data_IF_964220339957
#
_entry.id   IF_964220339957
#
_cell.length_a   1.000
_cell.length_b   1.000
_cell.length_c   1.000
_cell.angle_alpha   90.00
_cell.angle_beta   90.00
_cell.angle_gamma   90.00
#
_symmetry.space_group_name_H-M   'P 1'
#
loop_
_entity.id
_entity.type
_entity.pdbx_description
1 polymer ?
#
# COMPACT_ATOMS: atom_id res chain seq x y z
N UNK A 1 -0.11 13.09 2.84
CA UNK A 1 1.41 13.57 2.40
C UNK A 1 1.70 14.31 1.16
N UNK A 2 0.76 14.83 0.94
CA UNK A 2 1.34 15.88 -0.44
C UNK A 2 1.82 17.16 0.30
N UNK A 3 1.93 17.86 1.16
CA UNK A 3 2.08 18.46 2.17
C UNK A 3 3.71 18.90 2.60
N UNK A 4 4.01 17.37 2.25
CA UNK A 4 6.09 16.91 2.36
C UNK A 4 6.63 17.63 1.49
N UNK A 5 7.78 17.13 1.48
CA UNK A 5 9.09 17.09 0.73
C UNK A 5 9.85 16.24 1.42
N UNK A 6 10.31 15.37 0.22
CA UNK A 6 11.70 14.63 0.49
C UNK A 6 12.93 15.26 0.85
N UNK A 7 14.18 14.94 1.78
CA UNK A 7 15.25 15.68 1.54
C UNK A 7 16.43 14.41 1.70
N UNK A 8 16.90 14.41 1.00
CA UNK A 8 18.49 13.85 0.88
C UNK A 8 19.45 14.41 1.84
N UNK A 9 20.73 13.36 2.22
CA UNK A 9 21.23 14.35 3.45
C UNK A 9 22.30 15.94 2.60
N UNK A 10 21.87 16.22 1.38
CA UNK A 10 22.88 16.86 0.99
C UNK A 10 21.64 18.19 0.00
N UNK A 11 21.18 17.78 0.15
CA UNK A 11 19.81 18.75 -0.27
C UNK A 11 18.32 17.95 -0.54
N UNK A 12 17.53 18.72 -1.27
CA UNK A 12 15.87 18.50 -1.83
C UNK A 12 16.08 17.47 -2.53
N UNK A 13 15.31 16.48 -2.45
CA UNK A 13 14.89 15.44 -3.73
C UNK A 13 13.84 15.61 -4.17
N UNK A 14 12.37 15.85 -3.64
CA UNK A 14 11.13 16.51 -4.24
C UNK A 14 9.81 16.32 -3.42
N UNK A 15 8.78 15.71 -4.02
CA UNK A 15 7.68 15.66 -3.24
C UNK A 15 7.07 14.07 -3.78
N UNK A 16 6.48 13.75 -2.19
CA UNK A 16 5.95 12.59 -2.26
C UNK A 16 4.25 12.40 -3.17
N UNK A 17 4.71 11.62 -4.43
CA UNK A 17 3.42 12.05 -4.92
C UNK A 17 2.14 10.50 -5.05
N UNK A 18 2.80 9.60 -4.85
CA UNK A 18 2.16 8.02 -4.32
C UNK A 18 2.91 7.00 -3.46
N UNK A 19 2.58 6.16 -3.28
CA UNK A 19 3.19 4.66 -3.04
C UNK A 19 2.45 3.67 -3.53
N UNK A 20 3.81 2.53 -3.40
CA UNK A 20 3.12 1.50 -4.06
C UNK A 20 3.48 0.51 -2.61
N UNK A 21 2.64 -0.46 -2.36
CA UNK A 21 2.42 -1.41 -1.60
C UNK A 21 2.25 -2.94 -1.84
N UNK A 22 1.98 -4.06 -1.14
CA UNK A 22 2.15 -5.04 -1.58
C UNK A 22 0.49 -5.69 -0.63
N UNK A 23 -0.28 -5.89 -1.76
CA UNK A 23 -1.42 -6.55 -1.09
C UNK A 23 -2.08 -7.77 -0.54
N UNK A 24 -0.66 -8.38 0.07
CA UNK A 24 -0.77 -9.73 0.64
C UNK A 24 -0.87 -9.10 1.81
N UNK A 25 0.37 -8.15 2.34
CA UNK A 25 1.20 -7.79 4.06
C UNK A 25 0.74 -6.25 4.31
N UNK A 26 0.04 -5.78 3.14
CA UNK A 26 0.01 -4.41 2.89
C UNK A 26 0.73 -3.35 3.63
N UNK A 27 1.78 -3.76 3.16
CA UNK A 27 3.15 -2.89 3.43
C UNK A 27 2.95 -2.39 2.33
N UNK A 28 3.78 -0.77 2.79
CA UNK A 28 4.31 0.30 1.56
C UNK A 28 5.71 -0.03 1.13
N UNK A 29 6.10 -0.45 0.04
CA UNK A 29 6.92 -0.72 -0.25
C UNK A 29 8.13 0.33 -0.76
N UNK A 30 7.29 1.19 -1.34
CA UNK A 30 8.00 2.50 -1.73
C UNK A 30 7.11 3.46 -1.99
N UNK A 31 7.86 4.72 -1.66
CA UNK A 31 7.56 6.16 -2.13
C UNK A 31 7.51 6.36 -3.42
N UNK A 32 6.63 6.79 -4.11
CA UNK A 32 7.01 7.67 -5.79
C UNK A 32 7.86 9.02 -5.73
N UNK A 33 8.22 9.95 -5.66
CA UNK A 33 8.77 11.00 -5.14
C UNK A 33 8.87 11.45 -6.83
N UNK A 34 8.36 12.59 -6.94
CA UNK A 34 8.55 13.67 -8.07
C UNK A 34 9.53 14.49 -8.10
N UNK A 35 11.01 14.51 -8.45
CA UNK A 35 12.06 15.06 -8.35
C UNK A 35 11.37 16.95 -8.47
N UNK A 36 11.08 16.90 -9.79
CA UNK A 36 10.80 18.55 -10.21
C UNK A 36 12.08 18.81 -11.03
N UNK A 37 12.25 20.20 -11.51
CA UNK A 37 13.49 20.38 -12.07
C UNK A 37 14.76 19.76 -11.90
N UNK A 38 15.35 19.54 -10.81
CA UNK A 38 16.98 18.96 -11.16
C UNK A 38 17.12 17.63 -11.30
N UNK A 39 16.24 16.76 -12.10
CA UNK A 39 16.19 15.43 -11.91
C UNK A 39 15.17 15.38 -13.32
N UNK A 40 14.99 16.88 -14.24
CA UNK A 40 14.29 16.85 -15.34
C UNK A 40 12.81 16.18 -15.12
N UNK A 41 12.02 16.44 -13.97
CA UNK A 41 10.65 15.43 -13.37
C UNK A 41 10.71 14.30 -13.49
N UNK A 42 11.72 13.64 -13.55
CA UNK A 42 11.86 11.83 -13.31
C UNK A 42 11.35 11.61 -11.93
N UNK A 43 10.39 10.89 -12.27
CA UNK A 43 10.19 9.99 -10.75
C UNK A 43 10.98 9.00 -9.88
N UNK A 44 11.03 8.84 -8.85
CA UNK A 44 12.22 7.86 -8.36
C UNK A 44 11.43 7.31 -7.05
N UNK A 45 11.65 6.12 -6.34
CA UNK A 45 11.80 4.98 -5.93
C UNK A 45 12.42 5.41 -4.45
N UNK A 46 11.52 5.53 -3.23
CA UNK A 46 12.41 5.56 -1.93
C UNK A 46 11.62 4.96 -1.09
N UNK A 47 12.33 3.33 -0.89
CA UNK A 47 11.98 2.28 0.16
C UNK A 47 11.74 2.75 1.61
N UNK A 48 10.71 2.09 2.29
CA UNK A 48 10.48 3.09 3.82
C UNK A 48 11.78 2.89 4.78
N UNK A 49 13.00 1.87 4.45
CA UNK A 49 13.64 1.57 5.33
C UNK A 49 15.27 2.63 4.78
N UNK A 50 14.52 3.59 4.02
CA UNK A 50 15.93 4.66 3.91
C UNK A 50 15.26 5.87 4.30
N UNK A 51 14.34 5.76 5.27
CA UNK A 51 13.58 7.01 5.79
C UNK A 51 14.56 7.53 7.18
N UNK A 52 14.92 8.65 7.28
CA UNK A 52 15.36 9.17 8.26
C UNK A 52 14.52 9.53 9.87
N UNK A 53 13.35 10.16 8.74
CA UNK A 53 12.19 10.02 10.18
C UNK A 53 11.36 11.41 9.30
N UNK A 54 10.09 11.75 10.18
CA UNK A 54 9.34 12.90 9.96
C UNK A 54 9.51 14.09 10.54
N UNK A 55 9.66 15.34 10.10
CA UNK A 55 9.58 16.67 10.60
C UNK A 55 8.47 17.34 10.26
N UNK A 56 7.22 17.58 10.72
CA UNK A 56 5.83 17.71 10.79
C UNK A 56 6.08 19.68 11.00
N UNK A 57 6.55 19.89 11.40
CA UNK A 57 6.79 21.84 11.91
C UNK A 57 7.51 21.89 10.27
N UNK A 58 8.60 21.48 9.62
CA UNK A 58 8.80 21.77 8.28
C UNK A 58 8.37 21.31 7.01
N UNK A 59 7.94 20.58 7.18
CA UNK A 59 6.78 19.41 6.24
C UNK A 59 7.94 18.45 5.90
N UNK A 60 9.02 18.23 6.54
CA UNK A 60 10.11 17.19 5.99
C UNK A 60 9.99 16.22 6.12
N UNK A 61 10.44 15.04 5.14
CA UNK A 61 11.38 13.67 5.56
C UNK A 61 12.53 13.82 4.99
N UNK A 62 13.11 13.13 5.93
CA UNK A 62 14.23 12.50 5.74
C UNK A 62 14.53 11.57 5.40
N UNK A 63 15.58 11.44 4.01
CA UNK A 63 16.10 10.29 3.47
C UNK A 63 17.54 9.93 3.73
N UNK A 64 18.01 8.80 4.32
CA UNK A 64 19.28 8.23 4.42
C UNK A 64 20.63 8.25 2.83
N UNK A 65 20.23 9.09 1.99
CA UNK A 65 20.96 8.44 0.77
C UNK A 65 21.28 10.17 0.55
N UNK A 66 21.94 10.13 -0.46
CA UNK A 66 22.21 11.80 -1.24
C UNK A 66 21.85 11.90 -2.67
N UNK A 67 21.71 13.36 -2.94
CA UNK A 67 21.22 13.55 -4.39
C UNK A 67 22.16 12.76 -5.78
N UNK A 68 23.09 12.26 -5.44
CA UNK A 68 24.08 11.79 -6.21
C UNK A 68 23.53 9.85 -6.46
N UNK A 69 23.04 9.38 -5.67
CA UNK A 69 22.50 8.26 -5.14
C UNK A 69 21.24 7.80 -5.68
N UNK A 70 20.26 9.12 -5.51
CA UNK A 70 19.03 9.29 -6.35
C UNK A 70 18.99 9.68 -7.56
N UNK A 71 19.55 10.02 -7.65
CA UNK A 71 20.09 10.29 -9.40
C UNK A 71 20.28 9.20 -10.26
N UNK A 72 21.63 8.46 -9.83
CA UNK A 72 21.81 6.85 -10.17
C UNK A 72 20.93 5.89 -10.11
N UNK A 73 20.17 5.94 -9.29
CA UNK A 73 18.96 4.95 -9.48
C UNK A 73 17.85 4.49 -10.58
N UNK A 74 17.53 3.20 -10.65
CA UNK A 74 16.37 2.93 -11.60
C UNK A 74 15.20 4.23 -12.15
N UNK A 75 15.00 4.35 -13.04
CA UNK A 75 13.90 5.10 -13.26
C UNK A 75 12.50 4.41 -13.27
N UNK A 76 11.37 5.06 -12.92
CA UNK A 76 10.25 4.78 -13.04
C UNK A 76 9.74 4.36 -14.35
N UNK A 77 10.12 5.16 -15.20
CA UNK A 77 9.14 4.56 -16.62
C UNK A 77 9.64 3.28 -17.08
N UNK A 78 10.39 2.99 -16.61
CA UNK A 78 10.85 1.33 -16.79
C UNK A 78 9.60 0.21 -16.21
N UNK A 79 8.94 0.73 -15.07
CA UNK A 79 7.72 0.16 -14.54
C UNK A 79 6.52 0.65 -15.19
N UNK A 80 5.74 -0.50 -15.73
CA UNK A 80 4.24 -0.20 -16.25
C UNK A 80 4.08 -2.34 -16.10
N UNK A 81 2.75 -2.26 -15.21
CA UNK A 81 2.93 -2.66 -13.91
C UNK A 81 3.85 -3.59 -13.25
N UNK A 82 4.72 -3.10 -11.73
CA UNK A 82 5.74 -3.46 -11.35
C UNK A 82 6.65 -4.87 -11.89
N UNK A 83 7.08 -4.49 -12.57
CA UNK A 83 8.07 -5.93 -13.44
C UNK A 83 9.09 -6.54 -11.77
N UNK A 84 8.84 -7.35 -11.73
CA UNK A 84 10.32 -8.37 -10.60
C UNK A 84 11.71 -7.70 -11.11
N UNK A 85 11.52 -8.21 -12.26
CA UNK A 85 13.04 -7.43 -12.67
C UNK A 85 13.42 -6.66 -12.40
N UNK A 86 12.77 -5.48 -12.35
CA UNK A 86 12.89 -4.06 -11.82
C UNK A 86 13.23 -3.57 -10.48
N UNK A 87 12.47 -4.76 -9.84
CA UNK A 87 12.48 -4.76 -8.06
C UNK A 87 13.67 -5.41 -7.77
N UNK A 88 14.53 -6.11 -8.57
CA UNK A 88 15.82 -6.89 -8.34
C UNK A 88 16.88 -6.22 -8.72
N UNK A 89 16.81 -5.01 -9.81
CA UNK A 89 17.70 -3.98 -10.64
C UNK A 89 17.61 -2.93 -9.16
N UNK A 90 16.59 -2.51 -8.55
CA UNK A 90 16.80 -1.57 -7.29
C UNK A 90 17.63 -2.53 -6.50
N UNK A 91 16.95 -3.37 -5.95
CA UNK A 91 17.34 -4.30 -4.65
C UNK A 91 19.07 -4.40 -4.59
N UNK A 92 19.63 -4.57 -6.37
CA UNK A 92 21.02 -4.88 -6.70
C UNK A 92 21.88 -3.92 -6.36
N UNK A 93 20.69 -3.23 -6.52
CA UNK A 93 21.45 -1.47 -7.05
C UNK A 93 21.78 -0.90 -5.45
N UNK A 94 20.97 -1.22 -4.77
CA UNK A 94 21.22 -0.81 -3.60
C UNK A 94 21.65 -1.13 -2.25
N UNK A 95 22.39 -3.05 -2.86
CA UNK A 95 22.86 -3.53 -2.10
C UNK A 95 22.33 -4.37 -0.94
N UNK A 96 20.49 -4.08 -1.33
CA UNK A 96 19.36 -4.66 -0.12
C UNK A 96 18.62 -5.98 -0.84
N UNK A 97 18.83 -7.20 0.32
CA UNK A 97 17.90 -8.36 0.33
C UNK A 97 16.57 -8.08 -0.02
N UNK A 98 16.30 -8.73 -1.28
CA UNK A 98 14.31 -8.79 -1.77
C UNK A 98 13.74 -8.60 -0.25
N UNK A 99 12.68 -8.21 -0.52
CA UNK A 99 11.73 -8.34 0.11
C UNK A 99 10.74 -9.93 0.52
N UNK A 100 11.03 -10.34 -1.21
CA UNK A 100 9.83 -11.76 -1.75
C UNK A 100 10.44 -12.89 -1.44
N UNK A 101 12.31 -12.81 -1.36
CA UNK A 101 12.85 -14.10 -1.18
C UNK A 101 12.77 -14.87 -0.03
N UNK A 102 11.92 -13.99 1.27
CA UNK A 102 12.11 -14.49 2.55
C UNK A 102 10.97 -15.53 2.77
N UNK A 103 9.88 -15.89 1.52
CA UNK A 103 8.97 -16.30 1.45
C UNK A 103 9.28 -17.84 1.45
N UNK A 104 10.27 -17.96 0.75
CA UNK A 104 10.36 -19.57 0.60
C UNK A 104 11.60 -20.75 1.48
N UNK A 105 11.76 -19.59 2.74
CA UNK A 105 12.61 -20.18 3.92
C UNK A 105 11.54 -21.09 4.94
N UNK A 106 10.31 -20.92 4.68
CA UNK A 106 9.57 -21.84 5.90
C UNK A 106 9.03 -23.17 5.71
N UNK A 107 10.40 -24.12 5.05
CA UNK A 107 10.10 -25.06 5.30
C UNK A 107 10.91 -26.42 5.72
N UNK A 108 11.48 -26.59 6.72
CA UNK A 108 12.78 -27.22 7.42
C UNK A 108 13.48 -28.43 6.27
N UNK A 109 13.17 -28.92 5.22
CA UNK A 109 13.87 -29.32 4.09
C UNK A 109 13.91 -29.15 2.90
N UNK A 110 15.73 -27.96 3.23
CA UNK A 110 16.19 -28.13 2.11
C UNK A 110 16.67 -29.50 1.09
N UNK A 111 16.70 -29.83 0.05
CA UNK A 111 17.47 -30.20 -0.81
C UNK A 111 18.39 -29.79 -1.57
N UNK A 112 19.22 -29.26 -2.19
CA UNK A 112 19.87 -28.84 -3.29
C UNK A 112 19.84 -29.73 -4.44
N UNK A 113 19.18 -29.62 -5.54
CA UNK A 113 19.00 -30.41 -6.52
C UNK A 113 19.93 -29.67 -7.29
N UNK A 114 21.22 -30.01 -8.13
CA UNK A 114 21.28 -29.43 -8.99
C UNK A 114 20.81 -29.40 -10.37
N UNK A 115 21.23 -27.84 -11.38
CA UNK A 115 20.04 -28.16 -12.14
C UNK A 115 21.11 -28.73 -13.49
N UNK A 116 19.22 -29.40 -14.11
CA UNK A 116 19.61 -30.70 -15.03
C UNK A 116 19.83 -29.08 -16.30
N UNK A 117 20.18 -29.42 -17.50
CA UNK A 117 20.14 -28.17 -18.38
C UNK A 117 19.39 -27.69 -18.56
N UNK A 118 19.25 -26.34 -18.70
CA UNK A 118 17.71 -25.25 -19.03
C UNK A 118 16.87 -25.87 -19.93
N UNK A 119 15.77 -25.90 -19.14
CA UNK A 119 14.52 -26.17 -20.43
C UNK A 119 14.19 -24.49 -19.96
N UNK A 120 13.73 -23.02 -21.27
CA UNK A 120 13.61 -22.55 -21.30
C UNK A 120 12.24 -22.07 -20.85
N UNK A 121 12.14 -22.38 -19.79
CA UNK A 121 10.98 -21.65 -19.26
C UNK A 121 11.12 -20.23 -19.32
N UNK A 122 9.63 -19.56 -20.33
CA UNK A 122 9.93 -17.96 -20.14
C UNK A 122 9.33 -18.16 -18.95
N UNK A 123 9.84 -17.07 -17.95
CA UNK A 123 9.58 -16.74 -16.58
C UNK A 123 8.28 -16.57 -16.23
N UNK A 124 6.85 -16.60 -16.39
CA UNK A 124 5.81 -16.62 -15.84
C UNK A 124 5.91 -15.03 -15.17
N UNK A 125 5.24 -14.03 -15.98
CA UNK A 125 5.99 -12.88 -14.85
C UNK A 125 5.45 -12.73 -13.77
N UNK A 126 6.46 -12.63 -12.68
CA UNK A 126 5.75 -13.19 -11.33
C UNK A 126 4.98 -12.33 -10.98
N UNK A 127 3.88 -12.56 -10.37
CA UNK A 127 2.78 -11.97 -9.85
C UNK A 127 2.90 -11.30 -8.98
N UNK A 128 3.11 -9.78 -9.56
CA UNK A 128 3.13 -8.75 -8.85
C UNK A 128 2.34 -8.41 -8.01
N UNK A 129 2.25 -8.62 -6.67
CA UNK A 129 1.36 -8.15 -5.93
C UNK A 129 1.74 -6.39 -5.44
N UNK A 130 2.41 -5.99 -5.71
CA UNK A 130 2.41 -4.80 -5.55
C UNK A 130 1.50 -3.59 -6.61
N UNK A 131 1.03 -3.26 -5.77
CA UNK A 131 -0.34 -1.97 -6.31
C UNK A 131 -0.13 -0.45 -5.83
N UNK A 132 -0.26 0.42 -7.16
CA UNK A 132 -0.12 1.52 -6.92
C UNK A 132 -1.53 2.22 -6.23
N UNK A 133 -0.71 2.74 -5.03
CA UNK A 133 -2.30 3.71 -4.17
C UNK A 133 -3.18 4.54 -5.44
N UNK A 134 -2.35 5.23 -6.64
CA UNK A 134 -3.20 5.75 -7.64
C UNK A 134 -4.65 4.79 -8.20
N UNK A 135 -3.79 3.93 -8.64
CA UNK A 135 -5.16 2.87 -9.87
C UNK A 135 -5.88 1.93 -8.42
N UNK A 136 -5.58 2.10 -7.23
CA UNK A 136 -6.66 1.96 -6.13
C UNK A 136 -7.50 2.79 -5.53
N UNK A 137 -7.04 4.23 -5.74
CA UNK A 137 -7.73 5.12 -5.49
C UNK A 137 -9.28 5.34 -6.48
N UNK A 138 -10.44 5.16 -5.75
CA UNK A 138 -11.62 5.33 -6.52
C UNK A 138 -11.45 3.97 -7.21
N UNK A 139 -11.29 3.20 -6.85
CA UNK A 139 -12.07 1.35 -6.90
C UNK A 139 -13.15 1.62 -6.31
N UNK A 140 -14.41 1.07 -6.82
CA UNK A 140 -15.58 0.60 -6.28
C UNK A 140 -15.07 -0.49 -4.97
N UNK A 141 -15.68 -0.46 -3.80
CA UNK A 141 -15.68 -1.05 -2.31
C UNK A 141 -17.34 -1.83 -2.68
N UNK A 142 -16.72 -3.69 -2.87
CA UNK A 142 -17.57 -4.44 -3.16
C UNK A 142 -17.89 -5.19 -1.76
N UNK A 143 -18.88 -5.12 -0.76
CA UNK A 143 -19.72 -5.70 -0.07
C UNK A 143 -19.45 -6.98 -0.74
N UNK A 144 -20.16 -7.96 0.57
CA UNK A 144 -20.32 -9.62 -0.02
C UNK A 144 -22.35 -9.26 -0.64
N UNK A 145 -22.93 -8.50 -0.32
CA UNK A 145 -24.23 -8.04 -0.71
C UNK A 145 -24.48 -6.95 -1.64
N UNK A 146 -23.02 -6.02 -2.58
CA UNK A 146 -23.00 -5.80 -3.32
C UNK A 146 -22.19 -4.67 -3.24
N UNK A 147 -22.30 -3.57 -3.90
CA UNK A 147 -21.27 -2.07 -4.56
C UNK A 147 -21.91 -1.33 -3.04
N UNK A 148 -20.86 -0.43 -2.29
CA UNK A 148 -21.50 -0.14 -1.34
C UNK A 148 -20.70 1.73 -1.24
N UNK A 149 -19.51 2.08 -2.22
CA UNK A 149 -19.15 3.17 -2.11
C UNK A 149 -17.02 2.87 -2.75
N UNK A 150 -16.81 3.56 -2.67
CA UNK A 150 -15.37 3.96 -3.36
C UNK A 150 -14.12 4.11 -2.26
N UNK A 151 -12.96 3.55 -2.83
CA UNK A 151 -12.24 4.04 -1.91
C UNK A 151 -11.26 5.40 -1.83
N UNK A 152 -10.88 6.07 -1.19
CA UNK A 152 -10.68 7.15 -1.39
C UNK A 152 -9.03 7.96 -1.20
N UNK A 153 -8.55 7.31 0.12
CA UNK A 153 -7.01 7.62 0.15
C UNK A 153 -6.89 6.58 1.58
N UNK A 154 -5.75 6.17 1.74
CA UNK A 154 -5.21 4.68 2.69
C UNK A 154 -4.79 5.85 3.92
N UNK A 155 -4.92 5.22 4.91
CA UNK A 155 -4.17 5.40 6.45
C UNK A 155 -3.08 4.32 6.53
N UNK A 156 -1.74 4.88 6.52
CA UNK A 156 -0.39 4.88 6.58
C UNK A 156 0.02 4.60 8.40
N UNK A 157 0.35 3.39 8.93
CA UNK A 157 0.93 3.71 10.41
C UNK A 157 2.65 3.95 9.47
N UNK A 158 3.06 4.99 10.87
CA UNK A 158 4.27 5.90 10.86
C UNK A 158 5.21 4.95 10.96
N UNK A 159 5.41 3.94 12.08
CA UNK A 159 5.98 2.84 12.39
C UNK A 159 6.51 2.03 11.43
N UNK A 160 5.59 1.14 10.93
CA UNK A 160 5.60 -0.23 10.35
C UNK A 160 5.42 -0.19 8.91
N UNK A 161 4.87 1.06 8.55
CA UNK A 161 4.54 1.29 7.02
C UNK A 161 3.47 0.52 6.31
N UNK A 162 2.83 0.10 7.78
CA UNK A 162 1.64 -0.83 7.20
C UNK A 162 0.38 -0.26 6.79
N UNK A 163 -0.52 -0.44 5.45
CA UNK A 163 -1.55 0.35 5.84
C UNK A 163 -2.85 -0.36 7.10
N UNK A 164 -2.90 0.81 7.73
CA UNK A 164 -3.98 -0.17 8.73
C UNK A 164 -5.25 0.04 8.63
N UNK A 165 -5.68 1.49 7.59
CA UNK A 165 -7.17 1.51 7.29
C UNK A 165 -6.72 1.74 5.76
N UNK A 166 -8.64 1.61 4.79
CA UNK A 166 -8.67 2.37 3.73
C UNK A 166 -9.74 3.58 3.86
N UNK A 167 -9.47 4.73 3.72
CA UNK A 167 -10.52 5.56 3.92
C UNK A 167 -11.72 5.28 2.43
N UNK A 168 -12.96 5.21 2.93
CA UNK A 168 -14.03 4.88 2.18
C UNK A 168 -14.80 5.88 1.96
N UNK A 169 -15.52 6.31 0.80
CA UNK A 169 -16.35 7.18 0.50
C UNK A 169 -17.49 6.46 0.24
N UNK A 170 -18.70 6.37 1.16
CA UNK A 170 -19.57 5.71 1.24
C UNK A 170 -21.52 6.27 0.78
N UNK A 171 -21.37 7.76 0.84
CA UNK A 171 -22.51 8.90 0.72
C UNK A 171 -22.64 8.85 -0.82
N UNK A 172 -23.69 9.73 -1.44
CA UNK A 172 -23.96 10.22 -2.11
C UNK A 172 -22.90 11.65 -2.20
N UNK A 173 -22.55 12.36 -2.41
CA UNK A 173 -21.80 13.51 -3.06
C UNK A 173 -22.41 14.59 -1.83
N UNK A 174 -23.51 14.17 -1.29
CA UNK A 174 -24.10 15.50 -0.45
C UNK A 174 -23.67 15.16 0.74
N UNK A 175 -23.52 13.67 1.44
CA UNK A 175 -23.28 13.85 2.43
C UNK A 175 -22.03 13.25 2.91
N UNK A 176 -21.47 12.81 2.26
CA UNK A 176 -19.86 12.88 1.76
C UNK A 176 -19.24 12.57 3.29
N UNK A 177 -20.17 11.06 3.75
CA UNK A 177 -19.95 10.21 4.73
C UNK A 177 -18.33 9.25 4.28
N UNK A 178 -17.60 9.44 5.06
CA UNK A 178 -16.55 8.96 5.13
C UNK A 178 -16.13 7.64 6.36
N UNK A 179 -16.03 6.33 6.24
CA UNK A 179 -15.52 5.02 6.83
C UNK A 179 -14.10 5.04 6.82
N UNK A 180 -13.76 3.96 7.87
CA UNK A 180 -12.46 3.20 7.20
C UNK A 180 -12.73 1.77 7.18
N UNK A 181 -12.21 0.80 6.29
CA UNK A 181 -11.83 -0.57 6.37
C UNK A 181 -10.52 -1.08 6.67
N UNK A 182 -10.74 -1.87 7.24
CA UNK A 182 -9.09 -2.23 7.36
C UNK A 182 -8.91 -3.56 6.89
N UNK A 183 -7.62 -3.84 6.22
CA UNK A 183 -7.19 -4.09 5.15
C UNK A 183 -7.45 -6.18 5.74
N UNK A 184 -7.90 -6.46 6.68
CA UNK A 184 -8.63 -7.60 7.43
C UNK A 184 -9.32 -8.12 6.46
N UNK A 185 -10.30 -7.22 6.23
CA UNK A 185 -11.59 -7.52 5.93
C UNK A 185 -11.30 -7.67 4.21
N UNK A 186 -10.56 -6.90 3.28
CA UNK A 186 -10.16 -7.19 1.97
C UNK A 186 -9.88 -8.30 1.70
N UNK A 187 -10.81 -9.05 0.73
CA UNK A 187 -10.62 -10.29 0.28
C UNK A 187 -9.62 -10.23 -1.38
N UNK A 188 -9.52 -9.09 -1.80
CA UNK A 188 -9.00 -8.73 -2.85
C UNK A 188 -8.81 -7.77 -3.28
N UNK A 189 -7.87 -7.05 -4.36
CA UNK A 189 -7.90 -5.86 -4.90
C UNK A 189 -7.53 -6.18 -6.04
N UNK A 190 -8.45 -5.89 -6.92
CA UNK A 190 -8.98 -5.68 -8.98
C UNK A 190 -8.74 -4.58 -9.59
N UNK A 191 -7.58 -3.56 -9.80
CA UNK A 191 -7.48 -2.20 -10.07
C UNK A 191 -7.59 -2.45 -11.31
N UNK A 192 -7.73 -3.14 -11.96
CA UNK A 192 -8.05 -3.65 -13.39
C UNK A 192 -9.54 -3.41 -13.74
N UNK A 193 -10.13 -4.27 -13.04
CA UNK A 193 -11.94 -4.29 -13.25
C UNK A 193 -12.66 -2.78 -12.36
N UNK A 194 -11.31 -2.00 -11.03
CA UNK A 194 -11.72 -0.46 -10.60
C UNK A 194 -12.56 -1.08 -9.10
N UNK A 195 -12.28 -2.31 -8.65
CA UNK A 195 -12.63 -3.59 -7.71
C UNK A 195 -11.73 -3.64 -7.10
N UNK A 196 -12.20 -3.58 -5.65
CA UNK A 196 -11.95 -3.83 -4.73
C UNK A 196 -12.83 -4.74 -3.38
N UNK A 197 -12.54 -6.00 -3.02
CA UNK A 197 -13.87 -6.60 -2.62
C UNK A 197 -13.32 -7.17 -1.09
N UNK A 198 -14.88 -7.07 -0.05
CA UNK A 198 -14.62 -7.23 0.77
C UNK A 198 -15.23 -8.38 1.59
N UNK A 199 -15.14 -9.14 2.80
CA UNK A 199 -16.02 -9.93 3.61
C UNK A 199 -17.23 -9.68 4.47
N UNK A 200 -17.16 -8.40 4.29
CA UNK A 200 -18.48 -7.35 5.48
C UNK A 200 -19.70 -7.03 4.46
N UNK A 201 -20.70 -7.15 4.54
CA UNK A 201 -22.04 -6.21 4.08
C UNK A 201 -22.06 -5.17 4.20
N UNK A 202 -22.49 -4.65 3.38
CA UNK A 202 -23.22 -3.27 3.45
C UNK A 202 -23.52 -2.92 4.40
N UNK A 203 -24.50 -3.06 5.21
CA UNK A 203 -25.22 -2.61 6.29
C UNK A 203 -24.11 -2.64 7.44
N UNK A 204 -22.81 -3.51 7.57
CA UNK A 204 -21.88 -3.46 8.28
C UNK A 204 -20.83 -1.82 8.32
N UNK A 205 -20.72 -1.81 7.19
CA UNK A 205 -19.97 -0.76 6.61
C UNK A 205 -20.73 1.04 6.96
N UNK A 206 -21.79 0.76 6.42
CA UNK A 206 -22.40 1.88 6.80
C UNK A 206 -22.83 2.05 8.37
N UNK A 207 -22.83 1.03 9.37
CA UNK A 207 -23.07 1.28 10.63
C UNK A 207 -21.71 1.67 11.03
N UNK A 208 -20.49 1.48 10.30
CA UNK A 208 -19.23 1.81 11.29
C UNK A 208 -19.05 3.47 11.80
N UNK A 209 -18.18 3.94 12.68
CA UNK A 209 -17.57 4.82 13.27
C UNK A 209 -17.46 5.69 12.19
N UNK A 210 -17.88 6.82 12.34
CA UNK A 210 -17.29 7.85 11.25
C UNK A 210 -15.84 8.38 11.27
N UNK A 211 -15.04 8.64 10.10
CA UNK A 211 -13.99 8.67 10.09
C UNK A 211 -14.17 10.18 9.91
N UNK A 212 -13.37 11.10 10.76
CA UNK A 212 -13.01 12.59 10.28
C UNK A 212 -11.45 12.99 9.90
N UNK A 213 -11.06 13.00 8.64
CA UNK A 213 -9.79 12.74 8.00
C UNK A 213 -8.87 14.30 8.62
N UNK A 214 -9.07 15.38 9.41
CA UNK A 214 -8.52 16.21 10.14
C UNK A 214 -8.16 15.81 11.28
N UNK A 215 -8.32 14.62 11.98
CA UNK A 215 -7.68 13.99 12.97
C UNK A 215 -6.95 13.16 13.06
N UNK A 216 -6.04 12.90 13.72
CA UNK A 216 -5.48 12.12 13.76
C UNK A 216 -6.15 10.41 14.17
N UNK A 217 -5.94 9.48 13.95
CA UNK A 217 -6.38 8.64 14.58
C UNK A 217 -6.12 7.83 16.24
N UNK A 218 -6.92 8.50 16.93
CA UNK A 218 -7.33 7.64 18.34
C UNK A 218 -7.04 6.22 18.34
N UNK A 219 -6.58 5.82 19.52
CA UNK A 219 -6.86 4.53 20.22
C UNK A 219 -7.86 4.03 20.29
N UNK A 220 -8.91 5.04 20.90
CA UNK A 220 -10.08 5.07 21.39
C UNK A 220 -10.89 4.65 19.82
N UNK A 221 -10.54 5.24 18.88
CA UNK A 221 -11.22 5.41 17.43
C UNK A 221 -11.07 3.96 17.14
N UNK A 222 -9.76 3.60 17.02
CA UNK A 222 -8.71 2.32 16.51
C UNK A 222 -9.84 0.90 17.53
N UNK A 223 -10.18 1.14 18.38
CA UNK A 223 -10.77 0.29 19.21
C UNK A 223 -12.56 0.72 18.85
N UNK A 224 -12.78 1.17 18.66
CA UNK A 224 -14.22 1.53 18.26
C UNK A 224 -14.59 0.92 16.77
N UNK A 225 -14.11 1.00 15.70
CA UNK A 225 -13.55 0.63 14.43
C UNK A 225 -13.39 -0.97 14.65
N UNK A 226 -12.39 -1.65 15.53
CA UNK A 226 -12.05 -3.06 15.81
C UNK A 226 -13.29 -3.64 16.36
N UNK A 227 -14.08 -3.51 17.68
CA UNK A 227 -15.67 -3.60 17.84
C UNK A 227 -16.46 -3.84 17.21
N UNK A 228 -16.57 -2.02 16.11
CA UNK A 228 -17.48 -2.54 15.43
C UNK A 228 -17.42 -3.66 14.46
N UNK A 229 -16.33 -3.66 13.45
CA UNK A 229 -16.24 -4.83 12.79
C UNK A 229 -16.17 -6.03 12.85
N UNK A 230 -15.52 -6.62 14.71
CA UNK A 230 -15.62 -7.77 15.01
C UNK A 230 -16.52 -8.45 15.64
N UNK A 231 -17.30 -7.30 16.46
CA UNK A 231 -18.92 -7.80 17.14
C UNK A 231 -19.65 -8.02 16.26
N UNK A 232 -19.60 -7.16 14.74
CA UNK A 232 -20.80 -7.20 14.03
C UNK A 232 -20.03 -8.73 12.94
N UNK A 233 -19.47 -9.10 13.11
CA UNK A 233 -18.70 -10.12 11.85
C UNK A 233 -18.92 -11.52 12.60
N UNK A 234 -19.17 -11.78 13.41
CA UNK A 234 -19.43 -13.11 14.29
C UNK A 234 -20.75 -13.62 14.91
N UNK A 235 -22.11 -12.45 13.70
CA UNK A 235 -23.31 -12.91 14.23
C UNK A 235 -23.64 -13.05 12.61
N UNK A 236 -24.04 -13.71 12.24
CA UNK A 236 -24.22 -14.61 11.41
C UNK A 236 -26.08 -14.82 11.79
N UNK A 237 -27.17 -14.09 11.03
CA UNK A 237 -28.34 -13.99 11.67
C UNK A 237 -29.14 -15.13 10.68
N UNK A 238 -28.50 -16.22 10.68
CA UNK A 238 -29.49 -17.79 9.58
C UNK A 238 -29.35 -18.67 11.20
N UNK A 239 -29.49 -18.73 12.38
CA UNK A 239 -30.15 -19.69 13.13
C UNK A 239 -31.16 -19.32 14.08
N UNK A 240 -31.93 -18.38 13.83
CA UNK A 240 -33.19 -18.15 14.33
C UNK A 240 -34.02 -18.17 13.33
N UNK A 241 -34.18 -19.39 13.08
CA UNK A 241 -35.66 -19.54 12.32
C UNK A 241 -35.66 -21.01 12.24
N UNK A 242 -36.14 -21.65 13.31
CA UNK A 242 -36.99 -23.12 13.08
C UNK A 242 -37.53 -23.37 14.42
#
# INVERSE_FOLDING_TARGET
MKKFHLEARDGKIGRPDEFYFDDRHWLVRYLVVQTGNWLFGREVLIAPGMLAGVNDKKKTVGVDLTLAQVEKSPPLETIRPASRYYEEQYYQYYGWQPYWTNDLLLTPEVRPVFPAPAEEQTPEPPDTRLRSSKEVTGCTLLAVDGEIGHVKDFIVGDKEWVIRYLEVDIGSWLTGRKVVVSPTWITAVNPQRREVSVKLTRQVIRSAPAYEPSQLISKDFELQVYKHYCGTGGRNKDEDEQ
#
